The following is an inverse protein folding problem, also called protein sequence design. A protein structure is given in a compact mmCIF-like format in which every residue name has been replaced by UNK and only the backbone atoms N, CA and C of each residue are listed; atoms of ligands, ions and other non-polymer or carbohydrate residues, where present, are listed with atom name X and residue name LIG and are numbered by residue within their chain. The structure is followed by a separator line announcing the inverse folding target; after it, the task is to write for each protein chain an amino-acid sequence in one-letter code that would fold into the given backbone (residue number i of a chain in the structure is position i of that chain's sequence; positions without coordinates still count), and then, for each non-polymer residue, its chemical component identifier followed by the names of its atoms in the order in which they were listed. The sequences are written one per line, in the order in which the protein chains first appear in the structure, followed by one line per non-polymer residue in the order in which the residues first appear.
data_IF_003727866821
#
_entry.id   IF_003727866821
#
_cell.length_a   1.000
_cell.length_b   1.000
_cell.length_c   1.000
_cell.angle_alpha   90.00
_cell.angle_beta   90.00
_cell.angle_gamma   90.00
#
_symmetry.space_group_name_H-M   'P 1'
#
loop_
_entity.id
_entity.type
_entity.pdbx_description
1 polymer ?
#
# COMPACT_ATOMS: atom_id res chain seq x y z
N UNK A 1 -41.70 -24.51 -0.47
CA UNK A 1 -41.89 -23.64 0.95
C UNK A 1 -41.52 -24.28 2.63
N UNK A 2 -41.94 -25.47 2.83
CA UNK A 2 -41.32 -25.77 4.34
C UNK A 2 -40.27 -25.97 4.18
N UNK A 3 -39.79 -26.62 3.40
CA UNK A 3 -37.94 -27.04 2.99
C UNK A 3 -37.08 -25.99 3.15
N UNK A 4 -37.59 -24.77 2.14
CA UNK A 4 -36.53 -23.89 1.66
C UNK A 4 -36.92 -22.34 3.36
N UNK A 5 -37.78 -22.47 3.48
CA UNK A 5 -38.08 -22.09 5.49
C UNK A 5 -37.43 -22.75 6.31
N UNK A 6 -36.66 -23.27 6.18
CA UNK A 6 -36.02 -24.78 7.09
C UNK A 6 -34.40 -24.35 6.31
N UNK A 7 -33.97 -24.42 5.60
CA UNK A 7 -32.65 -24.11 5.22
C UNK A 7 -32.74 -22.71 5.18
N UNK A 8 -33.17 -21.30 5.02
CA UNK A 8 -33.01 -20.06 5.80
C UNK A 8 -32.88 -20.14 7.03
N UNK A 9 -33.82 -20.90 8.04
CA UNK A 9 -33.83 -20.62 9.25
C UNK A 9 -32.36 -21.63 9.84
N UNK A 10 -31.43 -22.22 9.29
CA UNK A 10 -30.48 -23.09 9.51
C UNK A 10 -29.67 -22.35 8.68
N UNK A 11 -29.50 -21.42 7.95
CA UNK A 11 -28.53 -20.53 7.49
C UNK A 11 -28.18 -19.58 8.19
N UNK A 12 -29.19 -18.45 8.68
CA UNK A 12 -28.87 -17.32 9.10
C UNK A 12 -28.28 -17.78 10.49
N UNK A 13 -28.62 -18.57 11.31
CA UNK A 13 -28.14 -18.63 12.72
C UNK A 13 -26.66 -18.42 12.62
N UNK A 14 -25.72 -19.44 11.93
CA UNK A 14 -23.88 -19.73 11.84
C UNK A 14 -23.69 -18.66 10.81
N UNK A 15 -25.02 -17.51 9.88
CA UNK A 15 -24.13 -16.20 9.14
C UNK A 15 -23.61 -15.58 10.62
N UNK A 16 -24.94 -15.23 11.09
CA UNK A 16 -25.00 -14.32 11.76
C UNK A 16 -23.89 -14.78 13.00
N UNK A 17 -23.60 -15.60 13.37
CA UNK A 17 -22.46 -16.16 14.66
C UNK A 17 -20.91 -15.64 13.81
N UNK A 18 -20.99 -16.42 12.79
CA UNK A 18 -19.72 -15.79 11.66
C UNK A 18 -19.85 -14.19 11.65
N UNK A 19 -20.44 -13.69 11.23
CA UNK A 19 -20.51 -12.05 11.15
C UNK A 19 -20.26 -11.19 13.02
N UNK A 20 -20.94 -11.86 13.35
CA UNK A 20 -19.98 -11.38 15.29
C UNK A 20 -18.55 -11.90 15.42
N UNK A 21 -18.42 -13.27 15.12
CA UNK A 21 -17.24 -13.48 15.59
C UNK A 21 -16.13 -12.98 15.16
N UNK A 22 -15.97 -12.43 13.26
CA UNK A 22 -15.84 -11.44 12.53
C UNK A 22 -15.29 -10.02 13.32
N UNK A 23 -16.60 -9.39 13.78
CA UNK A 23 -16.60 -7.83 14.69
C UNK A 23 -15.79 -8.05 15.91
N UNK A 24 -15.90 -8.99 16.27
CA UNK A 24 -15.35 -9.54 17.57
C UNK A 24 -13.47 -9.49 17.18
N UNK A 25 -13.05 -10.36 16.41
CA UNK A 25 -12.13 -10.62 16.54
C UNK A 25 -10.85 -9.11 15.44
N UNK A 26 -11.95 -8.48 14.50
CA UNK A 26 -11.70 -7.11 14.29
C UNK A 26 -11.21 -5.92 15.32
N UNK A 27 -11.82 -5.87 15.91
CA UNK A 27 -11.83 -5.55 17.39
C UNK A 27 -10.70 -5.36 18.24
N UNK A 28 -10.47 -7.00 18.24
CA UNK A 28 -9.32 -7.28 19.52
C UNK A 28 -8.23 -7.49 18.48
N UNK A 29 -8.35 -7.05 17.00
CA UNK A 29 -7.07 -6.61 16.12
C UNK A 29 -6.79 -5.20 16.16
N UNK A 30 -7.83 -4.43 16.10
CA UNK A 30 -7.41 -3.40 16.40
C UNK A 30 -6.88 -2.91 17.69
N UNK A 31 -7.54 -3.02 18.67
CA UNK A 31 -7.17 -2.66 20.02
C UNK A 31 -5.67 -3.43 20.34
N UNK A 32 -5.41 -4.56 20.15
CA UNK A 32 -4.45 -4.98 20.13
C UNK A 32 -2.66 -3.85 19.25
N UNK A 33 -3.13 -4.23 17.86
CA UNK A 33 -2.54 -2.39 17.05
C UNK A 33 -2.06 -1.28 17.67
N UNK A 34 -3.43 -1.00 18.62
CA UNK A 34 -3.39 0.36 18.89
C UNK A 34 -2.28 0.06 19.97
N UNK A 35 -2.37 -0.71 21.02
CA UNK A 35 -1.72 -0.98 21.94
C UNK A 35 -0.24 -0.76 21.82
N UNK A 36 0.51 -1.85 20.94
CA UNK A 36 1.56 -2.14 20.52
C UNK A 36 2.39 -0.57 19.75
N UNK A 37 1.54 -0.17 18.69
CA UNK A 37 1.65 0.95 17.73
C UNK A 37 2.04 2.48 19.54
N UNK A 38 1.47 2.51 20.82
CA UNK A 38 1.47 3.29 21.45
C UNK A 38 2.75 2.80 22.31
N UNK A 39 2.49 1.71 22.57
CA UNK A 39 3.87 1.10 23.69
C UNK A 39 5.05 1.25 22.51
N UNK A 40 4.86 1.53 21.36
CA UNK A 40 6.32 1.58 20.02
C UNK A 40 6.70 3.02 20.21
N UNK A 41 5.69 3.78 20.50
CA UNK A 41 5.67 5.71 20.42
C UNK A 41 6.58 5.72 21.44
N UNK A 42 6.22 5.20 22.41
CA UNK A 42 6.55 5.56 23.99
C UNK A 42 7.93 5.02 24.17
N UNK A 43 8.60 3.75 23.75
CA UNK A 43 9.67 3.13 23.60
C UNK A 43 11.02 3.87 22.81
N UNK A 44 10.39 4.46 21.53
CA UNK A 44 11.18 5.45 21.20
C UNK A 44 11.56 6.77 21.53
N UNK A 45 10.37 7.13 21.99
CA UNK A 45 9.87 8.26 22.41
C UNK A 45 11.39 8.61 23.96
N UNK A 46 11.35 7.45 24.38
CA UNK A 46 12.30 7.37 25.62
C UNK A 46 14.08 7.21 25.06
N UNK A 47 13.93 6.28 24.01
CA UNK A 47 15.19 6.28 22.98
C UNK A 47 16.13 7.53 22.69
N UNK A 48 14.71 8.39 22.23
CA UNK A 48 15.24 10.09 21.79
C UNK A 48 15.14 10.73 22.60
N UNK A 49 15.25 10.55 24.23
CA UNK A 49 15.04 11.60 25.28
C UNK A 49 16.35 11.49 25.78
N UNK A 50 17.05 9.42 26.03
CA UNK A 50 18.47 9.62 26.11
C UNK A 50 19.34 10.36 25.60
N UNK A 51 18.83 10.31 24.23
CA UNK A 51 20.01 11.29 23.00
C UNK A 51 19.83 12.15 23.45
N UNK A 52 18.66 12.80 23.50
CA UNK A 52 18.83 14.26 23.81
C UNK A 52 19.24 14.86 25.19
N UNK A 53 19.36 14.15 26.23
CA UNK A 53 20.21 14.82 26.94
C UNK A 53 21.52 14.50 26.70
N UNK A 54 22.11 13.56 26.26
CA UNK A 54 23.62 13.71 25.89
C UNK A 54 23.90 14.52 24.97
N UNK A 55 23.14 14.77 23.98
CA UNK A 55 23.19 15.94 23.00
C UNK A 55 22.63 16.61 22.12
N UNK A 56 22.18 17.61 22.94
CA UNK A 56 21.06 18.41 22.35
C UNK A 56 20.40 19.25 21.78
N UNK A 57 21.41 20.01 21.15
CA UNK A 57 21.82 21.02 20.10
C UNK A 57 21.83 19.88 18.57
N UNK A 58 22.46 18.52 18.46
CA UNK A 58 22.73 18.27 17.72
C UNK A 58 21.26 17.29 17.18
N UNK A 59 20.92 16.65 18.13
CA UNK A 59 19.24 15.87 18.11
C UNK A 59 18.43 17.16 18.09
N UNK A 60 18.31 18.01 17.91
CA UNK A 60 16.99 19.24 17.82
C UNK A 60 17.43 19.71 16.44
N UNK A 61 18.30 19.78 15.90
CA UNK A 61 18.59 20.23 14.75
C UNK A 61 18.45 18.67 13.68
N UNK A 62 19.15 17.81 13.97
CA UNK A 62 18.28 16.58 13.11
C UNK A 62 16.67 16.46 13.32
N UNK A 63 16.03 16.43 14.17
CA UNK A 63 14.44 16.39 14.70
C UNK A 63 13.86 17.49 13.56
N UNK A 64 14.35 18.54 13.51
CA UNK A 64 14.15 19.53 12.69
C UNK A 64 14.26 19.69 10.95
N UNK A 65 15.49 19.04 10.66
CA UNK A 65 16.17 18.66 9.07
C UNK A 65 15.30 17.44 8.64
N UNK A 66 14.73 16.59 9.57
CA UNK A 66 13.84 15.26 9.25
C UNK A 66 12.78 15.68 9.00
N UNK A 67 12.28 16.82 10.10
CA UNK A 67 10.63 17.27 9.41
C UNK A 67 10.27 17.93 8.22
N UNK A 68 11.55 18.55 7.82
CA UNK A 68 11.27 19.85 7.15
C UNK A 68 11.30 19.48 6.13
N UNK A 69 12.05 17.67 6.00
CA UNK A 69 12.57 16.81 4.73
C UNK A 69 11.13 16.26 4.04
N UNK A 70 10.37 15.50 5.60
CA UNK A 70 9.03 14.89 5.26
C UNK A 70 8.44 15.91 4.82
N UNK A 71 8.03 17.26 5.34
CA UNK A 71 6.88 18.29 5.13
C UNK A 71 7.43 18.82 3.25
N UNK A 72 8.43 19.14 2.84
CA UNK A 72 9.16 19.21 1.87
C UNK A 72 9.49 18.39 1.21
N UNK A 73 9.28 17.36 1.49
CA UNK A 73 10.07 16.36 0.32
C UNK A 73 9.07 15.76 -1.10
N UNK A 74 7.76 16.29 -0.96
CA UNK A 74 6.48 16.28 -2.00
C UNK A 74 7.03 17.66 -2.45
N UNK A 75 7.34 18.64 -2.16
CA UNK A 75 6.92 20.22 -2.66
C UNK A 75 7.94 20.04 -3.96
N UNK A 76 7.90 20.57 -4.83
CA UNK A 76 8.92 21.17 -6.27
C UNK A 76 9.67 22.80 -5.61
N UNK A 77 10.94 22.33 -5.29
CA UNK A 77 11.99 23.13 -4.45
C UNK A 77 12.41 24.36 -6.00
N UNK A 78 12.38 25.12 -5.75
CA UNK A 78 13.17 26.03 -7.20
C UNK A 78 14.80 26.82 -6.17
N UNK A 79 15.55 26.75 -6.49
CA UNK A 79 16.90 27.38 -6.00
C UNK A 79 16.49 28.77 -7.00
N UNK A 80 16.74 29.80 -6.03
CA UNK A 80 17.48 31.19 -6.96
C UNK A 80 18.48 31.34 -6.27
N UNK A 81 18.95 31.70 -7.28
CA UNK A 81 20.87 32.44 -7.28
C UNK A 81 20.59 33.47 -7.20
N UNK A 82 20.79 34.62 -6.35
CA UNK A 82 20.86 36.08 -6.45
C UNK A 82 21.90 36.59 -6.21
N UNK A 83 23.15 35.65 -6.47
CA UNK A 83 24.28 36.38 -5.79
C UNK A 83 25.75 36.55 -7.44
N UNK A 84 25.09 36.70 -8.16
CA UNK A 84 25.72 37.16 -9.71
C UNK A 84 24.24 37.59 -10.41
N UNK A 85 24.31 39.15 -10.51
CA UNK A 85 24.13 39.99 -11.78
C UNK A 85 23.22 39.62 -12.70
N UNK A 86 22.03 39.04 -12.18
CA UNK A 86 20.58 39.32 -13.35
C UNK A 86 20.67 38.26 -14.25
N UNK A 87 21.13 36.96 -14.21
CA UNK A 87 20.52 35.72 -14.51
C UNK A 87 19.76 34.97 -13.29
N UNK A 88 18.57 35.09 -13.25
CA UNK A 88 17.70 33.92 -12.82
C UNK A 88 17.24 32.58 -13.97
N UNK A 89 18.72 31.78 -13.14
CA UNK A 89 18.76 29.70 -12.99
C UNK A 89 17.41 29.56 -12.87
N UNK A 90 16.06 28.91 -13.66
CA UNK A 90 15.45 28.34 -13.33
C UNK A 90 15.85 26.77 -13.29
N UNK A 91 16.17 26.22 -12.53
CA UNK A 91 16.35 24.93 -12.22
C UNK A 91 15.07 24.15 -11.19
N UNK A 92 14.47 23.58 -11.59
CA UNK A 92 13.19 22.69 -11.00
C UNK A 92 13.87 21.38 -10.56
N UNK A 93 13.72 21.08 -9.62
CA UNK A 93 14.31 19.44 -9.05
C UNK A 93 13.85 18.76 -9.13
N UNK A 94 12.82 18.82 -9.71
CA UNK A 94 12.22 17.13 -10.16
C UNK A 94 12.56 16.43 -10.93
N UNK A 95 13.73 16.43 -11.43
CA UNK A 95 14.76 16.14 -12.77
C UNK A 95 15.92 15.42 -11.86
N UNK A 96 16.65 15.55 -11.03
CA UNK A 96 18.27 15.28 -9.91
C UNK A 96 17.41 14.02 -9.16
N UNK A 97 16.48 14.28 -8.94
CA UNK A 97 16.43 12.52 -8.29
C UNK A 97 15.96 11.23 -8.74
N UNK A 98 16.30 11.41 -10.33
CA UNK A 98 15.57 10.04 -11.17
C UNK A 98 16.82 9.17 -11.35
N UNK A 99 17.99 8.91 -11.00
CA UNK A 99 18.94 8.31 -11.71
C UNK A 99 19.59 7.91 -10.65
N UNK A 100 19.39 6.96 -9.69
CA UNK A 100 20.66 5.66 -9.17
C UNK A 100 19.33 4.65 -8.86
N UNK A 101 19.63 3.59 -9.96
CA UNK A 101 18.84 2.12 -10.44
C UNK A 101 19.42 1.25 -8.97
N UNK A 102 18.36 1.00 -9.06
CA UNK A 102 18.61 -0.49 -7.71
C UNK A 102 17.37 -1.40 -8.04
N UNK A 103 17.50 -2.49 -9.09
CA UNK A 103 17.14 -3.86 -9.30
C UNK A 103 15.30 -4.28 -9.45
N UNK A 104 15.00 -4.11 -10.49
CA UNK A 104 13.83 -5.03 -10.91
C UNK A 104 13.32 -6.02 -9.65
N UNK A 105 12.22 -5.97 -8.97
CA UNK A 105 11.88 -7.26 -7.90
C UNK A 105 10.62 -7.70 -9.12
N UNK A 106 10.82 -9.19 -9.13
CA UNK A 106 9.99 -9.45 -9.54
C UNK A 106 8.52 -9.87 -9.71
N UNK A 107 7.65 -9.32 -9.97
CA UNK A 107 6.29 -9.42 -9.87
C UNK A 107 5.88 -10.13 -8.69
N UNK A 108 5.11 -9.98 -7.26
CA UNK A 108 4.43 -10.40 -6.50
C UNK A 108 2.86 -11.34 -7.26
N UNK A 109 2.83 -12.69 -7.44
CA UNK A 109 1.40 -12.90 -7.75
C UNK A 109 1.00 -13.11 -6.47
N UNK A 110 0.12 -11.86 -6.84
CA UNK A 110 -1.41 -11.91 -5.43
C UNK A 110 -2.23 -13.36 -6.17
N UNK A 111 -2.67 -13.93 -5.60
CA UNK A 111 -3.60 -14.95 -5.63
C UNK A 111 -4.85 -14.89 -6.23
N UNK A 112 -5.16 -13.11 -6.12
CA UNK A 112 -6.30 -12.70 -6.83
C UNK A 112 -6.57 -12.10 -8.12
N UNK A 113 -5.71 -13.18 -8.93
CA UNK A 113 -5.71 -13.24 -10.51
C UNK A 113 -5.99 -14.50 -11.32
N UNK A 114 -6.52 -15.64 -10.36
CA UNK A 114 -6.62 -16.92 -10.82
C UNK A 114 -8.09 -17.57 -11.29
N UNK A 115 -9.00 -16.08 -11.49
CA UNK A 115 -10.91 -16.46 -11.36
C UNK A 115 -10.92 -15.55 -12.66
N UNK A 116 -10.36 -15.45 -13.48
CA UNK A 116 -10.63 -14.94 -14.50
C UNK A 116 -10.36 -15.57 -16.07
N UNK A 117 -9.37 -16.75 -16.20
CA UNK A 117 -9.84 -17.77 -16.91
C UNK A 117 -10.24 -18.79 -17.01
N UNK A 118 -11.56 -18.79 -17.71
CA UNK A 118 -12.88 -20.01 -17.45
C UNK A 118 -14.22 -19.26 -18.20
N UNK A 119 -13.43 -18.85 -19.37
CA UNK A 119 -14.46 -18.87 -20.15
C UNK A 119 -13.71 -18.83 -21.80
N UNK A 120 -13.07 -19.00 -22.71
CA UNK A 120 -13.37 -19.32 -24.21
C UNK A 120 -13.56 -20.60 -24.50
N UNK A 121 -14.43 -21.29 -25.24
CA UNK A 121 -14.87 -22.33 -26.05
C UNK A 121 -14.11 -22.29 -27.36
N UNK A 122 -13.38 -23.54 -27.89
CA UNK A 122 -13.23 -22.81 -29.00
C UNK A 122 -13.99 -24.81 -29.59
N UNK A 123 -15.17 -23.40 -30.84
CA UNK A 123 -16.37 -23.78 -31.28
C UNK A 123 -15.37 -25.04 -32.82
N UNK A 124 -15.49 -25.83 -32.90
CA UNK A 124 -15.21 -26.98 -34.02
C UNK A 124 -15.32 -26.33 -35.25
N UNK A 125 -14.64 -26.37 -36.11
CA UNK A 125 -14.76 -25.96 -37.54
C UNK A 125 -15.24 -26.70 -38.11
N UNK A 126 -16.30 -26.97 -38.81
CA UNK A 126 -17.49 -27.28 -39.95
C UNK A 126 -16.90 -27.44 -41.05
N UNK A 127 -15.93 -28.75 -41.66
CA UNK A 127 -15.70 -29.31 -42.93
C UNK A 127 -16.64 -28.59 -44.04
N UNK A 128 -16.77 -27.87 -44.50
CA UNK A 128 -16.77 -27.80 -46.11
C UNK A 128 -16.19 -28.76 -47.10
N UNK A 129 -17.05 -30.12 -46.94
CA UNK A 129 -16.99 -30.69 -48.15
C UNK A 129 -17.94 -30.15 -49.60
N UNK A 130 -17.27 -30.10 -50.47
CA UNK A 130 -17.69 -29.48 -51.84
C UNK A 130 -16.78 -29.61 -52.43
N UNK A 131 -15.92 -30.52 -53.70
CA UNK A 131 -16.15 -31.07 -54.86
C UNK A 131 -14.59 -31.51 -55.04
N UNK A 132 -14.42 -32.75 -55.92
CA UNK A 132 -15.52 -34.18 -56.64
C UNK A 132 -14.06 -34.39 -57.75
N UNK A 133 -14.01 -36.09 -57.68
CA UNK A 133 -13.97 -36.94 -58.47
C UNK A 133 -14.12 -38.50 -58.08
N UNK A 134 -15.23 -39.56 -58.21
CA UNK A 134 -15.31 -40.11 -59.26
C UNK A 134 -16.25 -40.66 -59.74
#
# INVERSE_FOLDING_TARGET
FIEEARVHANSVVPEARGRAARIIQEAEGYKASTVALSEGEAQRFTLLLREYQQAPEITRKRLYLQTMEGVFGRSKKVLLDSDSSGNVLYLPLDGLSGTSGGTAMPPLVTPEAREREGVDSPSPNRTSRREGRQ
#
